data_IF_113223327505
#
_entry.id   IF_113223327505
#
_cell.length_a   1.000
_cell.length_b   1.000
_cell.length_c   1.000
_cell.angle_alpha   90.00
_cell.angle_beta   90.00
_cell.angle_gamma   90.00
#
_symmetry.space_group_name_H-M   'P 1'
#
loop_
_entity.id
_entity.type
_entity.pdbx_description
1 polymer ?
#
# COMPACT_ATOMS: atom_id res chain seq x y z
N UNK A 1 -80.08 41.52 -21.60
CA UNK A 1 -79.92 42.77 -21.89
C UNK A 1 -78.81 42.80 -21.23
N UNK A 2 -77.19 42.27 -22.00
CA UNK A 2 -76.18 42.86 -21.55
C UNK A 2 -75.05 41.50 -22.13
N UNK A 3 -74.52 41.62 -23.05
CA UNK A 3 -73.64 40.82 -23.44
C UNK A 3 -72.41 41.32 -22.64
N UNK A 4 -71.42 39.91 -22.07
CA UNK A 4 -70.17 40.15 -21.61
C UNK A 4 -69.17 39.19 -22.59
N UNK A 5 -68.17 39.88 -23.69
CA UNK A 5 -67.54 38.68 -24.36
C UNK A 5 -66.38 38.44 -23.71
N UNK A 6 -66.37 37.46 -23.64
CA UNK A 6 -64.85 36.39 -22.91
C UNK A 6 -63.57 36.47 -24.59
N UNK A 7 -62.73 37.34 -23.79
CA UNK A 7 -61.26 37.17 -24.66
C UNK A 7 -60.64 36.06 -24.13
N UNK A 8 -60.32 35.21 -25.35
CA UNK A 8 -59.32 33.97 -25.42
C UNK A 8 -57.75 34.89 -25.76
N UNK A 9 -57.23 34.88 -24.54
CA UNK A 9 -55.77 35.04 -24.25
C UNK A 9 -54.98 33.73 -24.85
N UNK A 10 -54.14 33.55 -26.12
CA UNK A 10 -53.52 32.60 -26.65
C UNK A 10 -52.37 33.00 -26.30
N UNK A 11 -51.71 31.67 -24.85
CA UNK A 11 -50.28 32.06 -25.18
C UNK A 11 -49.22 30.76 -25.63
N UNK A 12 -48.72 31.74 -26.24
CA UNK A 12 -47.57 31.04 -27.37
C UNK A 12 -46.92 30.53 -26.32
N UNK A 13 -46.38 28.81 -26.43
CA UNK A 13 -45.42 28.31 -25.86
C UNK A 13 -44.23 28.12 -26.76
N UNK A 14 -43.18 28.76 -26.37
CA UNK A 14 -41.99 28.75 -27.01
C UNK A 14 -41.66 27.93 -26.42
N UNK A 15 -41.52 26.59 -27.23
CA UNK A 15 -40.20 25.79 -26.90
C UNK A 15 -38.83 25.89 -27.43
N UNK A 16 -38.05 26.31 -26.86
CA UNK A 16 -36.49 26.41 -26.59
C UNK A 16 -35.67 24.92 -26.70
N UNK A 17 -35.45 24.99 -27.70
CA UNK A 17 -34.72 23.90 -28.55
C UNK A 17 -33.13 23.90 -28.02
N UNK A 18 -32.85 23.12 -26.99
CA UNK A 18 -31.33 23.08 -26.01
C UNK A 18 -31.08 22.37 -27.21
N UNK A 19 -29.75 22.63 -27.98
CA UNK A 19 -29.41 21.64 -28.73
C UNK A 19 -28.84 20.69 -27.28
N UNK A 20 -29.25 19.48 -27.69
CA UNK A 20 -28.18 18.19 -26.44
C UNK A 20 -26.76 18.03 -27.41
N UNK A 21 -25.79 18.34 -26.76
CA UNK A 21 -24.83 18.35 -27.41
C UNK A 21 -24.45 16.80 -26.75
N UNK A 22 -24.22 16.21 -27.25
CA UNK A 22 -23.39 14.60 -26.86
C UNK A 22 -22.56 14.47 -25.80
N UNK A 23 -23.09 14.09 -24.41
CA UNK A 23 -21.81 14.15 -23.48
C UNK A 23 -21.47 12.38 -24.41
N UNK A 24 -19.66 13.01 -24.80
CA UNK A 24 -19.32 11.95 -25.02
C UNK A 24 -18.65 11.29 -23.65
N UNK A 25 -19.36 10.28 -23.11
CA UNK A 25 -18.77 9.06 -21.88
C UNK A 25 -18.02 8.82 -22.88
N UNK A 26 -16.32 9.45 -22.54
CA UNK A 26 -14.82 8.63 -22.31
C UNK A 26 -15.21 7.24 -21.78
N UNK A 27 -15.62 5.77 -22.36
CA UNK A 27 -15.64 4.81 -22.67
C UNK A 27 -14.36 4.58 -21.51
N UNK A 28 -14.35 4.45 -20.93
CA UNK A 28 -13.52 3.73 -19.26
C UNK A 28 -12.72 3.14 -20.07
N UNK A 29 -11.83 3.17 -20.66
CA UNK A 29 -10.42 1.66 -21.19
C UNK A 29 -10.50 0.41 -20.36
N UNK A 30 -10.98 -0.63 -20.77
CA UNK A 30 -11.34 -1.75 -20.01
C UNK A 30 -9.74 -2.26 -20.52
N UNK A 31 -8.83 -2.06 -18.96
CA UNK A 31 -7.25 -2.41 -18.79
C UNK A 31 -7.44 -3.86 -18.98
N UNK A 32 -6.74 -4.40 -20.52
CA UNK A 32 -6.22 -5.38 -20.90
C UNK A 32 -4.46 -5.62 -20.37
N UNK A 33 -4.27 -6.82 -19.46
CA UNK A 33 -2.87 -7.01 -19.00
C UNK A 33 -2.42 -7.48 -19.98
N UNK A 34 -1.08 -7.32 -20.38
CA UNK A 34 0.20 -7.32 -21.20
C UNK A 34 0.83 -8.69 -21.05
N UNK A 35 1.04 -9.49 -22.13
CA UNK A 35 1.65 -10.72 -21.80
C UNK A 35 2.67 -11.12 -21.14
N UNK A 36 3.62 -10.05 -20.50
CA UNK A 36 4.51 -10.05 -19.48
C UNK A 36 3.55 -10.03 -17.89
N UNK A 37 2.85 -9.04 -18.17
CA UNK A 37 1.93 -8.92 -17.28
C UNK A 37 1.37 -10.38 -16.72
N UNK A 38 0.68 -11.29 -17.74
CA UNK A 38 0.45 -12.40 -17.13
C UNK A 38 1.00 -13.63 -16.84
N UNK A 39 2.49 -13.22 -17.76
CA UNK A 39 3.30 -14.72 -16.96
C UNK A 39 3.77 -14.30 -15.89
N UNK A 40 4.14 -12.65 -15.32
CA UNK A 40 3.81 -12.17 -13.59
C UNK A 40 2.88 -13.00 -12.95
N UNK A 41 2.09 -12.67 -13.21
CA UNK A 41 0.85 -13.39 -12.30
C UNK A 41 0.96 -14.35 -12.00
N UNK A 42 1.16 -15.53 -13.05
CA UNK A 42 1.33 -16.80 -12.98
C UNK A 42 2.64 -17.13 -12.36
N UNK A 43 3.88 -16.76 -12.20
CA UNK A 43 5.27 -16.86 -11.56
C UNK A 43 4.47 -16.67 -10.27
N UNK A 44 3.78 -15.43 -10.08
CA UNK A 44 3.50 -14.86 -8.57
C UNK A 44 2.89 -16.12 -7.95
N UNK A 45 1.64 -16.33 -8.50
CA UNK A 45 0.44 -17.32 -8.26
C UNK A 45 1.66 -18.67 -7.62
N UNK A 46 2.65 -19.24 -7.81
CA UNK A 46 3.37 -19.63 -7.74
C UNK A 46 4.20 -20.08 -6.28
N UNK A 47 4.44 -18.79 -5.90
CA UNK A 47 5.74 -18.57 -4.76
C UNK A 47 5.25 -18.68 -3.42
N UNK A 48 3.83 -18.76 -3.54
CA UNK A 48 2.97 -19.65 -2.30
C UNK A 48 3.51 -18.38 -0.87
N UNK A 49 5.15 -18.11 -0.63
CA UNK A 49 5.73 -17.41 0.91
C UNK A 49 6.55 -16.65 0.52
N UNK A 50 6.07 -15.50 1.13
CA UNK A 50 7.00 -14.03 1.25
C UNK A 50 6.82 -13.56 2.41
N UNK A 51 7.75 -12.53 2.36
CA UNK A 51 8.00 -11.50 3.86
C UNK A 51 7.41 -10.47 3.45
N UNK A 52 6.55 -9.88 4.53
CA UNK A 52 6.70 -8.50 4.59
C UNK A 52 7.18 -7.68 5.60
N UNK A 53 7.86 -6.96 5.52
CA UNK A 53 8.63 -6.24 5.77
C UNK A 53 8.14 -4.51 6.54
N UNK A 54 7.61 -4.61 7.38
CA UNK A 54 7.09 -3.34 8.06
C UNK A 54 8.24 -2.33 9.07
N UNK A 55 9.21 -1.58 8.12
CA UNK A 55 10.23 -0.98 9.36
C UNK A 55 10.16 0.50 8.37
N UNK A 56 10.24 1.57 9.13
CA UNK A 56 10.55 2.91 9.24
C UNK A 56 11.18 3.55 10.42
N UNK A 57 10.86 4.99 10.39
CA UNK A 57 10.68 5.95 11.62
C UNK A 57 10.11 5.27 13.00
N UNK A 58 8.93 4.95 12.44
CA UNK A 58 7.85 4.72 13.98
C UNK A 58 8.73 3.29 14.29
N UNK A 59 9.68 2.79 13.61
CA UNK A 59 10.50 1.49 14.84
C UNK A 59 10.96 2.29 16.14
N UNK A 60 11.41 3.78 15.75
CA UNK A 60 12.40 4.31 17.04
C UNK A 60 12.06 4.24 18.08
N UNK A 61 10.10 4.69 18.14
CA UNK A 61 9.15 4.83 18.81
C UNK A 61 9.17 3.79 19.55
N UNK A 62 9.21 2.13 19.16
CA UNK A 62 9.19 1.02 19.30
C UNK A 62 7.79 0.67 20.23
N UNK A 63 6.64 1.38 19.12
CA UNK A 63 5.19 1.40 19.84
C UNK A 63 4.20 0.67 18.95
N UNK A 64 4.93 0.54 17.46
CA UNK A 64 4.23 0.16 16.10
C UNK A 64 3.95 1.53 15.52
N UNK A 65 3.80 0.52 14.10
CA UNK A 65 3.30 1.84 12.84
C UNK A 65 2.25 2.60 12.80
N UNK A 66 1.66 2.61 13.63
CA UNK A 66 0.36 3.52 13.88
C UNK A 66 0.55 4.39 15.62
N UNK A 67 1.60 4.84 16.11
CA UNK A 67 2.00 5.12 17.02
C UNK A 67 1.69 6.85 16.85
N UNK A 68 1.86 7.12 15.59
CA UNK A 68 1.97 8.92 15.37
C UNK A 68 0.44 9.23 15.56
N UNK A 69 -0.42 8.60 14.83
CA UNK A 69 -2.09 9.09 14.91
C UNK A 69 -2.55 8.37 16.34
N UNK A 70 -2.12 7.12 16.99
CA UNK A 70 -2.93 6.83 18.09
C UNK A 70 -2.49 7.79 18.91
N UNK A 71 -1.34 7.96 19.18
CA UNK A 71 -0.81 9.29 20.42
C UNK A 71 -1.32 10.68 19.72
N UNK A 72 -1.72 11.01 18.62
CA UNK A 72 -2.05 12.17 18.26
C UNK A 72 -1.08 13.14 18.20
N UNK A 73 0.40 12.50 18.12
CA UNK A 73 1.43 13.12 18.01
C UNK A 73 1.65 14.00 16.78
N UNK A 74 1.68 15.45 16.90
CA UNK A 74 1.95 16.98 15.86
C UNK A 74 3.28 15.68 14.52
N UNK A 75 2.96 16.21 13.33
CA UNK A 75 3.40 15.36 12.46
C UNK A 75 5.18 16.11 12.34
N UNK A 76 5.21 17.81 12.97
CA UNK A 76 6.26 18.17 12.79
C UNK A 76 7.45 17.67 13.98
N UNK A 77 6.77 17.37 15.04
CA UNK A 77 7.38 17.09 15.99
C UNK A 77 7.90 15.68 15.77
N UNK A 78 6.92 15.07 15.93
CA UNK A 78 7.17 13.18 15.12
C UNK A 78 8.15 12.93 14.31
N UNK A 79 8.66 13.80 13.04
CA UNK A 79 9.35 14.13 11.85
C UNK A 79 10.88 14.29 12.49
N UNK A 80 10.97 15.01 13.81
CA UNK A 80 12.33 15.02 14.44
C UNK A 80 13.25 13.96 14.92
N UNK A 81 12.38 12.85 14.57
CA UNK A 81 12.97 11.51 15.15
C UNK A 81 13.71 10.81 14.29
N UNK A 82 13.33 11.24 12.43
CA UNK A 82 14.30 10.91 11.47
C UNK A 82 15.65 11.55 12.06
N UNK A 83 16.15 12.71 12.71
CA UNK A 83 17.43 12.87 13.05
C UNK A 83 17.95 11.92 14.28
N UNK A 84 17.71 11.13 14.87
CA UNK A 84 17.81 9.79 15.44
C UNK A 84 18.14 7.98 14.58
N UNK A 85 17.20 8.41 13.02
CA UNK A 85 17.22 6.83 12.48
C UNK A 85 18.96 7.15 11.97
N UNK A 86 19.09 5.91 12.69
CA UNK A 86 20.57 5.64 12.24
C UNK A 86 21.03 3.74 12.73
N UNK A 87 19.93 3.07 11.75
CA UNK A 87 20.04 1.32 11.79
C UNK A 87 21.55 0.85 11.54
N UNK A 88 22.74 1.29 12.26
CA UNK A 88 23.77 0.52 11.95
C UNK A 88 24.11 -0.78 12.37
N UNK A 89 23.14 -1.59 12.74
CA UNK A 89 22.94 -3.33 12.09
C UNK A 89 22.24 -3.95 11.06
N UNK A 90 21.81 -2.73 10.09
CA UNK A 90 21.09 -2.92 9.10
C UNK A 90 21.81 -3.95 7.76
N UNK A 91 21.63 -4.95 7.20
CA UNK A 91 22.24 -5.98 6.79
C UNK A 91 21.24 -6.47 5.33
N UNK A 92 21.12 -5.78 4.66
CA UNK A 92 20.26 -6.73 3.54
C UNK A 92 20.39 -8.08 2.99
N UNK A 93 21.82 -7.79 2.60
CA UNK A 93 22.44 -9.89 2.31
C UNK A 93 21.91 -10.87 3.48
N UNK A 94 21.84 -10.12 4.83
CA UNK A 94 21.61 -11.36 5.91
C UNK A 94 20.23 -11.60 6.44
N UNK A 95 19.72 -10.41 5.66
CA UNK A 95 17.84 -10.62 6.23
C UNK A 95 17.10 -11.34 4.65
N UNK A 96 17.83 -11.16 3.55
CA UNK A 96 17.28 -11.68 2.28
C UNK A 96 18.24 -13.12 2.37
N UNK A 97 19.40 -13.74 3.09
CA UNK A 97 19.78 -15.15 3.49
C UNK A 97 18.37 -15.90 4.56
N UNK A 98 18.42 -15.18 5.46
CA UNK A 98 17.42 -15.91 6.69
C UNK A 98 15.76 -15.68 5.85
N UNK A 99 15.54 -14.99 5.19
CA UNK A 99 13.94 -15.04 4.38
C UNK A 99 14.08 -16.23 3.79
N UNK A 100 15.27 -16.42 2.69
CA UNK A 100 15.36 -17.49 1.56
C UNK A 100 15.48 -19.03 2.58
N UNK A 101 16.31 -18.69 3.28
CA UNK A 101 16.48 -20.24 4.30
C UNK A 101 15.24 -20.63 4.72
N UNK A 102 13.97 -19.35 5.63
CA UNK A 102 13.15 -19.99 5.59
C UNK A 102 11.70 -20.48 5.05
N UNK A 103 12.53 -20.53 2.90
CA UNK A 103 11.96 -20.69 2.01
C UNK A 103 10.64 -19.70 1.35
N UNK A 104 11.43 -18.67 1.61
CA UNK A 104 10.37 -17.49 1.27
C UNK A 104 10.93 -16.90 0.05
N UNK A 105 10.37 -16.53 -0.94
CA UNK A 105 10.36 -16.55 -2.69
C UNK A 105 10.52 -15.11 -2.79
N UNK A 106 9.80 -14.36 -2.44
CA UNK A 106 9.86 -12.88 -2.15
C UNK A 106 9.70 -12.23 -1.09
N UNK A 107 9.88 -10.80 -0.89
CA UNK A 107 9.53 -9.75 0.01
C UNK A 107 9.02 -8.64 -0.64
N UNK A 108 8.12 -7.87 0.58
CA UNK A 108 6.86 -6.75 0.48
C UNK A 108 7.73 -6.12 1.32
N UNK A 109 8.80 -4.62 1.02
CA UNK A 109 9.37 -3.74 1.81
C UNK A 109 8.33 -2.70 1.82
N UNK A 110 7.82 -1.82 3.10
CA UNK A 110 7.40 -1.21 3.36
C UNK A 110 8.37 0.44 2.88
N UNK A 111 8.10 0.64 1.66
CA UNK A 111 8.87 1.86 0.97
C UNK A 111 8.50 3.26 1.85
N UNK A 112 7.25 3.56 1.58
CA UNK A 112 6.76 4.67 2.44
C UNK A 112 5.34 4.33 3.34
N UNK A 113 5.19 4.59 4.42
CA UNK A 113 4.08 4.37 5.20
C UNK A 113 3.16 5.23 5.67
N UNK A 114 2.05 5.45 6.27
CA UNK A 114 1.16 6.38 6.82
C UNK A 114 1.63 7.25 7.40
N UNK A 115 3.06 7.60 8.29
CA UNK A 115 3.29 8.67 8.23
C UNK A 115 4.52 9.25 7.52
N UNK A 116 4.28 9.21 6.65
CA UNK A 116 4.88 9.54 5.47
C UNK A 116 6.70 9.79 4.71
N UNK A 117 7.41 8.81 6.04
CA UNK A 117 8.81 8.30 5.70
C UNK A 117 9.21 7.78 4.77
N UNK A 118 10.09 8.35 4.15
CA UNK A 118 10.62 7.25 2.56
C UNK A 118 11.96 6.68 2.96
N UNK A 119 11.66 5.58 2.74
CA UNK A 119 12.82 4.68 3.00
C UNK A 119 13.93 4.73 1.82
N UNK A 120 13.82 5.85 1.22
CA UNK A 120 14.76 5.66 -0.48
C UNK A 120 15.21 7.06 -0.02
N UNK A 121 15.85 7.47 -1.04
CA UNK A 121 16.96 8.83 -1.09
C UNK A 121 15.67 9.83 -2.62
N UNK A 122 14.71 10.50 -2.00
CA UNK A 122 13.45 10.84 -2.80
C UNK A 122 13.67 12.11 -3.27
N UNK A 123 13.58 12.21 -4.77
CA UNK A 123 13.89 14.24 -4.88
C UNK A 123 12.47 14.96 -4.42
N UNK A 124 11.75 14.38 -4.23
CA UNK A 124 10.23 14.60 -4.31
C UNK A 124 9.99 15.11 -2.83
N UNK A 125 10.89 15.12 -1.60
CA UNK A 125 10.52 15.72 -0.41
C UNK A 125 11.98 15.20 0.65
N UNK A 126 12.10 16.43 1.34
CA UNK A 126 13.01 16.14 2.02
C UNK A 126 12.57 15.28 3.51
N UNK A 127 11.70 14.54 3.63
CA UNK A 127 11.63 13.73 4.65
C UNK A 127 11.29 12.28 4.21
N UNK A 128 12.55 12.05 4.18
CA UNK A 128 13.66 10.48 3.88
C UNK A 128 14.58 10.51 4.46
N UNK A 129 15.26 9.19 4.47
CA UNK A 129 16.15 8.37 4.88
C UNK A 129 17.93 9.09 4.24
N UNK A 130 17.86 9.88 3.50
CA UNK A 130 18.99 10.76 2.91
C UNK A 130 18.89 11.29 3.99
N UNK A 131 18.23 11.73 4.34
CA UNK A 131 18.31 13.23 5.31
C UNK A 131 18.58 12.91 6.76
N UNK A 132 18.57 11.23 7.19
CA UNK A 132 18.87 11.10 8.36
C UNK A 132 20.66 10.41 8.80
N UNK A 133 21.17 10.89 10.13
CA UNK A 133 22.35 10.34 10.21
C UNK A 133 22.79 8.95 9.53
N UNK A 134 22.07 7.72 9.15
CA UNK A 134 22.01 6.91 8.54
C UNK A 134 22.70 7.45 6.93
N UNK A 135 21.45 7.83 6.40
CA UNK A 135 22.14 8.59 5.13
C UNK A 135 22.01 7.64 3.27
N UNK A 136 21.96 6.64 3.89
CA UNK A 136 22.30 5.82 2.98
C UNK A 136 20.81 5.17 2.14
N UNK A 137 20.55 4.81 1.65
CA UNK A 137 19.46 4.24 0.55
C UNK A 137 19.49 2.73 1.25
N UNK A 138 17.99 2.79 2.00
CA UNK A 138 17.78 1.05 2.18
C UNK A 138 16.98 0.36 1.67
N UNK A 139 16.35 1.00 0.15
CA UNK A 139 15.71 0.73 -1.07
C UNK A 139 16.60 0.01 -1.85
N UNK A 140 17.43 0.62 -2.26
CA UNK A 140 18.76 0.14 -3.13
C UNK A 140 19.43 -1.10 -2.75
N UNK A 141 19.91 -0.85 -1.15
CA UNK A 141 20.47 -2.11 -0.70
C UNK A 141 19.64 -3.16 -0.68
N UNK A 142 18.05 -3.21 -0.27
CA UNK A 142 17.14 -4.45 -0.33
C UNK A 142 17.11 -4.72 -2.27
N UNK A 143 16.83 -4.17 -2.65
CA UNK A 143 16.90 -4.18 -4.39
C UNK A 143 18.19 -5.11 -4.78
N UNK A 144 18.73 -4.63 -4.72
CA UNK A 144 20.41 -5.53 -4.99
C UNK A 144 20.34 -6.66 -4.49
N UNK A 145 20.14 -7.57 -3.05
CA UNK A 145 19.99 -8.13 -2.44
C UNK A 145 19.28 -9.46 -2.85
N UNK A 146 17.98 -9.23 -2.72
CA UNK A 146 16.71 -9.48 -3.70
C UNK A 146 17.37 -10.06 -5.08
N UNK A 147 18.00 -9.28 -6.20
CA UNK A 147 18.08 -9.36 -7.36
C UNK A 147 19.42 -10.82 -7.27
N UNK A 148 20.47 -10.35 -6.50
CA UNK A 148 21.21 -11.46 -6.44
C UNK A 148 21.28 -12.35 -5.83
N UNK A 149 20.05 -12.77 -5.45
CA UNK A 149 19.44 -13.87 -4.87
C UNK A 149 18.21 -14.55 -5.20
N UNK A 150 17.58 -13.94 -6.49
CA UNK A 150 16.29 -14.42 -7.23
C UNK A 150 15.42 -14.48 -5.94
N UNK A 151 15.43 -13.47 -5.31
CA UNK A 151 14.33 -12.88 -4.55
C UNK A 151 13.07 -12.27 -5.51
N UNK A 152 11.94 -12.00 -5.54
CA UNK A 152 11.03 -11.41 -5.78
C UNK A 152 11.28 -9.81 -4.86
N UNK A 153 11.18 -8.72 -5.42
CA UNK A 153 10.93 -7.23 -4.92
C UNK A 153 10.22 -6.74 -5.15
N UNK A 154 9.16 -6.55 -3.74
CA UNK A 154 8.10 -5.80 -3.93
C UNK A 154 7.75 -4.83 -2.90
N UNK A 155 7.25 -3.34 -3.02
CA UNK A 155 7.17 -2.50 -2.45
C UNK A 155 5.96 -2.05 -2.24
N UNK A 156 5.74 -2.09 -0.94
CA UNK A 156 4.41 -1.15 0.09
C UNK A 156 4.59 -0.03 -0.16
N UNK A 157 3.49 1.14 -0.89
CA UNK A 157 3.57 2.25 -0.77
C UNK A 157 1.74 2.75 0.06
N UNK A 158 2.09 3.61 0.67
CA UNK A 158 0.60 4.09 1.26
C UNK A 158 0.23 5.38 0.35
N UNK A 159 -1.05 5.29 -0.10
CA UNK A 159 -1.83 6.25 -0.67
C UNK A 159 -1.97 7.44 0.39
N UNK A 160 -2.12 7.01 2.07
CA UNK A 160 -2.37 7.64 2.75
C UNK A 160 -1.20 8.40 3.25
N UNK A 161 -1.13 9.67 3.65
CA UNK A 161 -0.38 10.12 4.23
C UNK A 161 -0.78 11.51 5.60
N UNK A 162 0.42 11.07 6.96
CA UNK A 162 -0.39 11.48 7.94
C UNK A 162 0.42 13.29 8.30
N UNK A 163 1.48 13.67 7.39
CA UNK A 163 2.07 14.35 7.52
C UNK A 163 2.02 15.68 6.33
N UNK A 164 1.39 15.38 5.16
CA UNK A 164 1.32 16.08 3.78
C UNK A 164 -0.06 17.02 4.04
N UNK A 165 0.16 18.75 3.85
CA UNK A 165 -0.80 19.30 4.01
C UNK A 165 -1.69 19.27 3.21
N UNK A 166 -1.08 18.76 1.33
CA UNK A 166 -1.73 18.17 0.67
C UNK A 166 -2.31 17.34 -0.10
N UNK A 167 -2.62 16.14 1.57
CA UNK A 167 -3.11 15.08 1.57
C UNK A 167 -4.44 15.16 2.09
N UNK A 168 -5.72 15.27 1.73
CA UNK A 168 -7.33 15.28 2.46
C UNK A 168 -7.14 14.72 3.54
N UNK A 169 -7.44 15.62 4.65
CA UNK A 169 -7.80 14.84 6.21
C UNK A 169 -8.97 13.52 6.39
N UNK A 170 -8.83 11.89 5.88
CA UNK A 170 -9.53 11.42 6.10
C UNK A 170 -10.16 11.09 7.29
N UNK A 171 -10.42 9.17 8.12
CA UNK A 171 -10.35 9.18 9.54
C UNK A 171 -9.66 9.20 10.33
N UNK A 172 -7.99 9.30 9.67
CA UNK A 172 -7.19 9.04 10.36
C UNK A 172 -6.32 10.15 10.15
N UNK A 173 -4.94 10.53 11.46
CA UNK A 173 -4.02 11.40 11.10
C UNK A 173 -4.77 12.59 11.49
N UNK A 174 -6.18 12.37 11.98
CA UNK A 174 -6.94 13.86 12.54
C UNK A 174 -6.32 14.71 13.55
N UNK A 175 -5.35 14.41 14.41
CA UNK A 175 -4.58 14.89 15.89
C UNK A 175 -3.17 15.23 15.42
N UNK A 176 -2.70 15.21 14.11
CA UNK A 176 -1.32 15.26 13.46
C UNK A 176 -0.75 16.45 13.51
N UNK A 177 -2.10 17.35 13.78
CA UNK A 177 -1.49 19.28 13.71
C UNK A 177 -1.35 19.57 12.50
N UNK A 178 -1.91 18.69 11.18
CA UNK A 178 -1.80 18.96 9.49
C UNK A 178 -3.33 20.45 10.40
N UNK A 179 -2.79 21.85 8.74
CA UNK A 179 -3.89 22.73 8.96
C UNK A 179 -4.84 22.07 8.20
N UNK A 180 -5.14 20.89 7.21
CA UNK A 180 -6.05 20.50 6.11
C UNK A 180 -5.87 21.14 4.86
N UNK A 181 -4.55 21.67 4.42
CA UNK A 181 -5.11 22.62 3.52
C UNK A 181 -4.34 21.58 1.90
N UNK A 182 -6.12 20.52 1.75
CA UNK A 182 -6.06 19.55 0.43
C UNK A 182 -5.91 20.34 -0.74
N UNK A 183 -4.97 19.54 -1.33
CA UNK A 183 -4.95 19.25 -2.57
C UNK A 183 -4.24 18.15 -3.30
N UNK A 184 -5.59 17.33 -3.58
CA UNK A 184 -5.51 15.71 -3.93
C UNK A 184 -4.36 16.18 -5.35
N UNK A 185 -4.82 17.22 -6.38
CA UNK A 185 -4.00 16.87 -7.44
C UNK A 185 -2.58 17.30 -7.10
N UNK A 186 -1.86 17.79 -5.97
CA UNK A 186 -0.81 18.16 -5.81
C UNK A 186 -0.46 17.04 -5.28
N UNK A 187 -1.57 15.97 -4.25
CA UNK A 187 -0.40 15.37 -3.54
C UNK A 187 -0.73 14.17 -4.62
N UNK A 188 -1.22 13.77 -5.59
CA UNK A 188 -1.19 12.60 -6.84
C UNK A 188 -0.01 12.94 -7.61
N UNK A 189 -0.08 14.04 -8.05
CA UNK A 189 0.98 14.42 -9.10
C UNK A 189 2.59 13.40 -8.01
N UNK A 190 2.84 14.35 -6.75
CA UNK A 190 3.76 13.90 -5.38
C UNK A 190 4.26 12.12 -5.98
N UNK A 191 2.55 11.23 -5.42
CA UNK A 191 2.64 10.35 -5.45
C UNK A 191 3.31 9.45 -6.81
N UNK A 192 2.54 9.57 -7.64
CA UNK A 192 3.43 9.61 -9.41
C UNK A 192 4.86 9.50 -9.23
N UNK A 193 5.30 10.29 -8.90
CA UNK A 193 6.49 11.16 -9.05
C UNK A 193 7.33 10.32 -8.21
N UNK A 194 7.28 9.94 -7.00
CA UNK A 194 7.51 8.89 -6.15
C UNK A 194 7.53 7.65 -7.02
N UNK A 195 6.48 7.10 -7.46
CA UNK A 195 6.37 5.70 -7.97
C UNK A 195 7.28 5.50 -8.94
N UNK A 196 7.45 6.36 -9.94
CA UNK A 196 8.10 6.78 -11.45
C UNK A 196 9.78 6.68 -10.36
N UNK A 197 10.52 6.86 -9.34
CA UNK A 197 11.27 7.19 -9.01
C UNK A 197 11.75 5.33 -8.42
N UNK A 198 10.98 4.75 -7.68
CA UNK A 198 11.05 3.44 -7.42
C UNK A 198 10.80 2.27 -8.71
N UNK A 199 10.09 2.96 -9.47
CA UNK A 199 9.97 1.69 -10.71
C UNK A 199 11.06 2.48 -11.85
N UNK A 200 12.24 3.18 -11.33
CA UNK A 200 13.04 3.22 -13.00
C UNK A 200 14.15 3.35 -11.87
N UNK A 201 15.08 4.01 -10.61
CA UNK A 201 15.76 3.57 -9.91
C UNK A 201 16.98 2.31 -8.99
N UNK A 202 15.59 1.49 -9.20
CA UNK A 202 15.91 0.06 -8.62
C UNK A 202 16.12 -1.39 -9.14
N UNK A 203 15.90 -1.38 -10.36
CA UNK A 203 15.70 -2.36 -11.44
C UNK A 203 14.15 -3.09 -11.29
N UNK A 204 14.42 -4.14 -11.51
CA UNK A 204 13.15 -4.88 -11.63
C UNK A 204 12.26 -5.30 -10.30
N UNK A 205 11.30 -4.14 -10.03
CA UNK A 205 9.68 -3.98 -8.78
C UNK A 205 8.86 -5.38 -9.65
N UNK A 206 8.83 -6.37 -8.46
CA UNK A 206 7.55 -7.43 -9.37
C UNK A 206 6.39 -6.77 -8.93
N UNK A 207 6.12 -6.55 -8.03
CA UNK A 207 4.83 -5.47 -7.68
C UNK A 207 4.99 -4.15 -6.65
N UNK A 208 3.98 -3.23 -6.93
CA UNK A 208 3.18 -2.48 -5.83
C UNK A 208 2.60 -2.99 -5.31
N UNK A 209 2.39 -2.91 -3.87
CA UNK A 209 1.53 -2.88 -3.06
C UNK A 209 0.98 -2.07 -2.17
N UNK A 210 0.07 -1.35 -2.62
CA UNK A 210 -0.79 -0.16 -2.16
C UNK A 210 -1.85 -0.69 -0.89
N UNK A 211 -1.80 0.85 -0.28
CA UNK A 211 -2.77 0.77 0.93
C UNK A 211 -3.14 1.83 1.60
N UNK A 212 -3.86 2.03 2.63
CA UNK A 212 -4.91 3.33 2.75
C UNK A 212 -5.50 3.71 2.19
N UNK A 213 -6.55 2.99 1.51
CA UNK A 213 -7.72 3.88 0.30
C UNK A 213 -8.71 4.02 1.29
N UNK A 214 -8.92 2.80 2.53
CA UNK A 214 -9.73 2.94 3.41
C UNK A 214 -9.79 4.07 4.55
N UNK A 215 -9.07 5.05 3.92
CA UNK A 215 -8.95 6.30 4.89
C UNK A 215 -10.45 6.99 4.63
N UNK A 216 -11.16 7.03 3.13
CA UNK A 216 -12.21 7.62 3.03
C UNK A 216 -13.41 7.15 2.49
N UNK A 217 -13.30 5.74 3.12
CA UNK A 217 -14.32 4.75 2.62
C UNK A 217 -15.55 5.29 3.10
N UNK A 218 -15.65 6.14 4.32
CA UNK A 218 -17.02 7.10 4.74
C UNK A 218 -16.95 8.23 4.10
N UNK A 219 -16.47 8.95 3.45
CA UNK A 219 -17.05 10.04 2.63
C UNK A 219 -18.44 9.99 2.42
N UNK A 220 -19.29 11.25 2.57
CA UNK A 220 -20.00 11.85 2.06
C UNK A 220 -20.15 11.38 0.24
N UNK A 221 -19.49 12.09 -0.10
CA UNK A 221 -19.41 11.72 -1.53
C UNK A 221 -17.77 10.98 -1.72
N UNK A 222 -18.22 9.83 -2.71
CA UNK A 222 -17.14 9.02 -2.93
C UNK A 222 -16.16 10.05 -3.45
N UNK A 223 -14.91 9.53 -2.72
CA UNK A 223 -13.24 9.30 -3.05
C UNK A 223 -12.76 9.26 -4.50
N UNK A 224 -12.44 10.24 -5.70
CA UNK A 224 -11.70 10.26 -6.74
C UNK A 224 -10.32 9.29 -6.31
N UNK A 225 -10.07 8.55 -6.29
CA UNK A 225 -8.05 7.76 -6.45
C UNK A 225 -7.81 8.43 -7.87
N UNK A 226 -7.96 8.29 -8.58
CA UNK A 226 -7.49 8.38 -9.96
C UNK A 226 -6.86 7.07 -9.89
N UNK A 227 -7.38 6.06 -9.67
CA UNK A 227 -6.38 4.69 -9.62
C UNK A 227 -6.17 4.58 -11.22
N UNK A 228 -6.66 4.52 -11.88
CA UNK A 228 -6.78 3.90 -13.39
C UNK A 228 -5.09 5.17 -13.91
N UNK A 229 -5.29 5.78 -13.69
CA UNK A 229 -3.66 6.54 -14.20
C UNK A 229 -2.63 6.37 -13.30
N UNK A 230 -3.04 5.76 -12.11
CA UNK A 230 -1.85 5.77 -11.37
C UNK A 230 -1.24 4.36 -11.67
N UNK A 231 -1.96 3.12 -11.92
CA UNK A 231 -2.16 2.09 -12.47
C UNK A 231 -1.06 2.05 -13.68
N UNK A 232 -1.85 2.96 -14.79
CA UNK A 232 -1.06 3.00 -15.85
C UNK A 232 -0.15 3.59 -16.20
N UNK A 233 0.35 4.22 -14.78
CA UNK A 233 1.38 4.98 -14.98
C UNK A 233 2.59 3.27 -14.90
N UNK A 234 2.22 2.62 -13.66
CA UNK A 234 3.22 1.93 -13.41
C UNK A 234 3.45 0.23 -14.41
N UNK A 235 2.35 -0.12 -15.07
CA UNK A 235 2.24 -0.79 -16.18
C UNK A 235 3.20 -0.02 -16.93
N UNK A 236 2.75 1.02 -17.26
CA UNK A 236 3.79 1.75 -18.06
C UNK A 236 5.12 1.61 -18.47
N UNK A 237 6.04 1.93 -16.80
CA UNK A 237 6.88 2.08 -16.27
C UNK A 237 7.52 0.80 -16.34
N UNK A 238 6.79 -0.23 -15.83
CA UNK A 238 7.39 -1.71 -15.75
C UNK A 238 6.21 -2.78 -15.74
N UNK A 239 5.92 -2.88 -17.16
CA UNK A 239 4.90 -3.69 -17.82
C UNK A 239 4.44 -5.31 -17.42
N UNK A 240 5.56 -6.18 -16.61
CA UNK A 240 5.86 -6.82 -15.36
C UNK A 240 5.39 -6.76 -14.21
N UNK A 241 5.65 -5.59 -13.52
CA UNK A 241 4.94 -5.21 -12.27
C UNK A 241 3.52 -5.29 -11.71
N UNK A 242 3.24 -6.12 -11.09
CA UNK A 242 1.94 -6.34 -10.71
C UNK A 242 1.23 -5.40 -9.42
N UNK A 243 0.49 -5.31 -9.37
CA UNK A 243 -0.82 -4.45 -8.63
C UNK A 243 -1.69 -5.11 -7.58
N UNK A 244 -1.34 -5.12 -6.36
CA UNK A 244 -2.20 -4.89 -5.35
C UNK A 244 -2.54 -3.62 -4.64
N UNK A 245 -3.85 -3.62 -4.39
CA UNK A 245 -4.16 -2.81 -3.04
C UNK A 245 -5.37 -3.11 -2.08
N UNK A 246 -4.88 -2.76 -0.96
CA UNK A 246 -5.31 -3.17 0.22
C UNK A 246 -6.89 -2.49 0.99
N UNK A 247 -7.37 -2.75 -0.31
CA UNK A 247 -8.88 -1.58 0.05
C UNK A 247 -10.02 -2.53 0.80
N UNK A 248 -9.62 -3.55 1.09
CA UNK A 248 -10.37 -4.47 1.40
C UNK A 248 -11.46 -4.59 0.86
N UNK A 249 -11.99 -4.17 -0.81
CA UNK A 249 -13.22 -5.00 -1.93
C UNK A 249 -13.07 -5.87 -2.96
N UNK A 250 -13.59 -6.08 -3.68
CA UNK A 250 -13.04 -6.41 -4.71
C UNK A 250 -12.00 -5.91 -5.97
N UNK A 251 -11.00 -6.72 -6.56
CA UNK A 251 -10.39 -5.92 -7.19
C UNK A 251 -10.51 -4.76 -8.45
N UNK A 252 -10.28 -3.70 -8.44
CA UNK A 252 -10.63 -2.88 -9.27
C UNK A 252 -9.82 -3.08 -10.81
N UNK A 253 -10.20 -2.31 -11.77
CA UNK A 253 -9.22 -2.56 -13.08
C UNK A 253 -8.08 -2.50 -13.00
N UNK A 254 -7.00 -2.88 -13.57
CA UNK A 254 -5.73 -2.86 -13.26
C UNK A 254 -4.83 -3.39 -12.18
N UNK A 255 -5.75 -3.97 -11.30
CA UNK A 255 -5.29 -5.06 -10.31
C UNK A 255 -4.94 -5.98 -10.71
N UNK A 256 -3.57 -7.09 -10.07
CA UNK A 256 -3.20 -8.16 -10.59
C UNK A 256 -3.13 -9.00 -9.31
N UNK A 257 -3.48 -8.10 -8.46
CA UNK A 257 -3.41 -9.28 -6.77
C UNK A 257 -4.25 -8.94 -5.91
N UNK A 258 -5.35 -9.91 -5.67
CA UNK A 258 -6.26 -9.80 -4.75
C UNK A 258 -5.83 -10.22 -3.10
N UNK A 259 -5.73 -9.07 -2.19
CA UNK A 259 -5.07 -9.13 -0.66
C UNK A 259 -6.65 -9.18 -0.09
N UNK A 260 -5.81 -10.17 1.02
CA UNK A 260 -6.42 -10.35 2.11
C UNK A 260 -6.16 -10.14 3.49
N UNK A 261 -6.44 -9.24 4.07
CA UNK A 261 -6.15 -9.10 5.60
C UNK A 261 -5.93 -9.75 6.29
N UNK A 262 -5.08 -10.28 7.02
CA UNK A 262 -5.06 -11.17 8.79
C UNK A 262 -5.96 -12.20 8.75
N UNK A 263 -6.69 -12.80 7.34
CA UNK A 263 -7.72 -13.65 6.93
C UNK A 263 -7.25 -14.66 5.97
N UNK A 264 -7.42 -15.77 5.80
CA UNK A 264 -7.42 -16.64 4.36
C UNK A 264 -8.25 -16.27 3.41
N UNK A 265 -8.58 -16.24 1.69
CA UNK A 265 -9.47 -16.57 1.14
C UNK A 265 -10.81 -17.07 1.44
N UNK A 266 -11.79 -16.12 1.79
CA UNK A 266 -13.20 -16.70 2.19
C UNK A 266 -13.22 -16.58 3.31
N UNK A 267 -12.60 -16.93 4.62
CA UNK A 267 -12.62 -16.31 6.16
C UNK A 267 -12.46 -14.82 5.93
N UNK A 268 -13.64 -14.08 7.08
CA UNK A 268 -13.60 -12.50 7.45
C UNK A 268 -13.43 -12.57 9.58
N UNK A 269 -12.78 -13.69 9.77
CA UNK A 269 -12.47 -13.32 11.28
C UNK A 269 -12.13 -11.93 11.64
N UNK A 270 -10.93 -11.52 11.01
CA UNK A 270 -10.80 -10.07 11.20
C UNK A 270 -11.59 -9.21 10.94
N UNK A 271 -12.53 -8.99 10.33
CA UNK A 271 -13.68 -8.15 9.68
C UNK A 271 -13.11 -7.04 8.65
N UNK A 272 -12.01 -8.01 7.94
CA UNK A 272 -11.29 -6.89 6.64
C UNK A 272 -11.59 -7.74 5.42
N UNK A 273 -11.70 -8.95 5.55
CA UNK A 273 -11.55 -9.73 3.95
C UNK A 273 -12.81 -10.31 3.40
N UNK A 274 -13.97 -9.44 4.15
CA UNK A 274 -15.22 -10.07 3.03
C UNK A 274 -15.83 -10.02 1.36
N UNK A 275 -14.77 -9.27 0.80
CA UNK A 275 -14.76 -9.48 -0.37
C UNK A 275 -14.95 -10.91 -0.99
N UNK A 276 -15.53 -10.76 -2.39
CA UNK A 276 -15.64 -12.31 -2.84
C UNK A 276 -14.58 -12.24 -3.72
N UNK A 277 -14.09 -13.49 -4.15
CA UNK A 277 -12.48 -14.28 -4.51
C UNK A 277 -12.63 -13.97 -6.04
N UNK A 278 -11.67 -13.33 -6.38
CA UNK A 278 -11.74 -12.76 -7.74
C UNK A 278 -10.85 -13.81 -8.43
N UNK A 279 -10.68 -14.08 -9.97
CA UNK A 279 -9.89 -15.17 -10.68
C UNK A 279 -7.99 -14.66 -10.30
N UNK A 280 -7.96 -13.40 -9.96
CA UNK A 280 -6.68 -13.30 -9.75
C UNK A 280 -5.70 -13.88 -8.78
N UNK A 281 -4.33 -14.16 -8.95
CA UNK A 281 -3.68 -14.60 -7.85
C UNK A 281 -3.81 -14.30 -6.51
N UNK A 282 -4.07 -14.51 -4.95
CA UNK A 282 -4.43 -14.48 -4.14
C UNK A 282 -3.66 -13.70 -2.79
N UNK A 283 -3.70 -13.40 -2.41
CA UNK A 283 -2.24 -12.80 -1.24
C UNK A 283 -2.88 -12.48 -0.03
N UNK A 284 -2.42 -13.19 1.25
CA UNK A 284 -2.91 -13.06 2.39
C UNK A 284 -1.84 -12.58 3.31
N UNK A 285 -1.73 -11.13 4.04
CA UNK A 285 -1.15 -10.84 4.67
C UNK A 285 -1.14 -11.12 6.07
N UNK A 286 -0.16 -11.37 7.24
CA UNK A 286 -0.66 -11.85 8.38
C UNK A 286 0.73 -11.57 9.23
N UNK A 287 0.72 -10.89 10.62
CA UNK A 287 1.86 -11.04 11.05
C UNK A 287 1.73 -12.19 12.22
N UNK A 288 3.34 -12.33 12.92
CA UNK A 288 3.86 -13.07 13.71
C UNK A 288 3.29 -13.20 14.80
N UNK A 289 3.07 -11.69 15.34
CA UNK A 289 2.76 -11.03 16.54
C UNK A 289 1.57 -10.40 16.62
N UNK A 290 1.11 -8.91 17.38
CA UNK A 290 -0.27 -8.15 17.31
C UNK A 290 0.00 -7.39 15.74
N UNK A 291 1.08 -6.73 16.05
CA UNK A 291 1.45 -5.60 15.01
C UNK A 291 2.50 -5.74 13.75
N UNK A 292 1.96 -5.02 13.31
CA UNK A 292 2.96 -4.77 11.61
C UNK A 292 4.44 -4.09 12.02
N UNK A 293 4.69 -3.01 12.50
CA UNK A 293 5.72 -2.38 12.88
C UNK A 293 6.27 -2.50 14.41
N UNK A 294 7.66 -2.83 14.41
CA UNK A 294 8.07 -3.10 15.79
C UNK A 294 7.64 -2.42 16.79
N UNK A 295 7.18 -3.05 18.07
CA UNK A 295 6.33 -3.03 19.28
C UNK A 295 7.29 -3.39 20.33
N UNK A 296 7.57 -2.97 21.15
CA UNK A 296 8.66 -3.71 22.17
C UNK A 296 7.53 -4.76 23.58
N UNK A 297 6.54 -4.04 24.02
CA UNK A 297 5.63 -4.80 24.42
C UNK A 297 4.93 -6.33 24.02
N UNK A 298 4.71 -6.08 22.66
CA UNK A 298 4.03 -7.12 21.87
C UNK A 298 4.96 -8.41 21.71
N UNK A 299 5.04 -8.77 22.49
CA UNK A 299 5.98 -10.42 22.70
C UNK A 299 5.42 -11.73 22.39
N UNK A 300 3.69 -11.38 22.01
CA UNK A 300 2.73 -12.57 22.08
C UNK A 300 2.75 -13.26 20.36
N UNK A 301 4.22 -13.56 19.99
CA UNK A 301 4.22 -14.46 18.91
C UNK A 301 3.40 -15.56 18.92
N UNK A 302 2.85 -15.88 17.30
CA UNK A 302 2.47 -17.37 17.18
C UNK A 302 3.10 -18.05 17.37
N UNK A 303 3.28 -19.39 17.64
CA UNK A 303 3.92 -20.48 17.63
C UNK A 303 4.71 -21.17 16.34
N UNK A 304 5.31 -21.38 15.66
CA UNK A 304 5.87 -22.26 14.78
C UNK A 304 5.05 -23.21 14.10
N UNK A 305 4.55 -23.71 14.66
CA UNK A 305 3.16 -24.50 14.53
C UNK A 305 2.12 -23.77 13.91
N UNK A 306 2.04 -22.88 14.57
CA UNK A 306 0.70 -22.13 13.84
C UNK A 306 1.05 -21.54 12.57
N UNK A 307 2.01 -21.14 12.29
CA UNK A 307 2.45 -20.23 11.55
C UNK A 307 2.70 -21.40 10.31
N UNK A 308 3.38 -22.13 10.62
CA UNK A 308 3.18 -23.85 9.56
C UNK A 308 1.92 -24.23 8.87
N UNK A 309 0.89 -24.35 10.11
CA UNK A 309 -0.35 -24.61 9.54
C UNK A 309 -1.34 -23.48 9.15
N UNK A 310 -0.54 -22.25 8.54
CA UNK A 310 -1.41 -21.10 8.40
C UNK A 310 -0.90 -20.52 6.99
N UNK A 311 0.41 -21.16 6.85
CA UNK A 311 1.14 -21.24 5.13
C UNK A 311 0.48 -22.48 4.78
N UNK A 312 0.27 -23.46 5.19
CA UNK A 312 -0.24 -24.14 4.41
C UNK A 312 -1.64 -24.66 4.27
N UNK A 313 -2.51 -23.60 5.33
CA UNK A 313 -4.21 -23.03 4.83
C UNK A 313 -4.18 -22.16 3.85
N UNK A 314 -3.17 -21.44 3.76
CA UNK A 314 -3.28 -20.01 2.89
C UNK A 314 -2.71 -20.87 1.59
N UNK A 315 -1.48 -21.71 1.37
CA UNK A 315 -1.74 -22.36 0.12
C UNK A 315 -2.50 -23.38 -0.46
N UNK A 316 -3.90 -24.00 0.60
CA UNK A 316 -4.70 -24.67 0.51
C UNK A 316 -5.60 -24.21 0.09
N UNK A 317 -5.69 -22.73 -0.36
CA UNK A 317 -6.66 -21.96 -0.80
C UNK A 317 -6.41 -21.47 -2.56
N UNK A 318 -5.12 -21.91 -2.47
CA UNK A 318 -4.23 -21.12 -3.54
C UNK A 318 -3.82 -19.88 -3.89
N UNK A 319 -3.74 -19.45 -2.65
CA UNK A 319 -2.83 -17.89 -2.22
C UNK A 319 -1.37 -17.69 -1.65
N UNK A 320 -1.06 -16.79 -1.87
CA UNK A 320 0.48 -17.18 -1.00
C UNK A 320 0.04 -16.11 0.22
N UNK A 321 0.52 -16.59 1.06
CA UNK A 321 1.42 -16.20 2.25
C UNK A 321 2.37 -14.72 2.53
N UNK A 322 2.11 -13.30 3.30
CA UNK A 322 2.67 -12.49 3.14
C UNK A 322 2.66 -12.38 4.81
N UNK A 323 4.16 -13.09 4.83
CA UNK A 323 3.94 -13.11 6.72
C UNK A 323 5.23 -11.84 6.66
N UNK A 324 4.79 -11.64 8.00
CA UNK A 324 5.02 -9.96 8.72
C UNK A 324 6.31 -10.01 9.36
N UNK A 325 7.42 -9.18 9.27
CA UNK A 325 8.75 -9.11 10.11
C UNK A 325 8.69 -7.67 10.53
N UNK A 326 8.57 -7.76 11.95
CA UNK A 326 8.66 -5.85 12.37
C UNK A 326 10.20 -5.69 12.75
N UNK A 327 11.51 -4.85 12.14
CA UNK A 327 12.58 -5.25 12.71
C UNK A 327 12.67 -4.08 13.67
N UNK A 328 13.75 -4.00 14.45
CA UNK A 328 14.17 -3.12 15.18
C UNK A 328 14.62 -1.59 15.00
N UNK A 329 14.74 -0.42 15.60
CA UNK A 329 15.38 0.66 15.32
C UNK A 329 16.44 0.67 14.90
N UNK A 330 17.31 -0.26 15.85
CA UNK A 330 18.77 -0.63 14.77
C UNK A 330 18.99 -1.63 13.73
N UNK A 331 18.16 -1.57 12.70
CA UNK A 331 18.10 -2.66 11.76
C UNK A 331 18.19 -4.29 12.32
N UNK A 332 18.19 -4.63 13.22
CA UNK A 332 18.38 -5.59 13.42
C UNK A 332 16.59 -6.45 12.98
N UNK A 333 16.91 -7.47 12.87
CA UNK A 333 15.61 -8.72 13.08
C UNK A 333 15.55 -8.79 14.56
N UNK A 334 13.75 -9.14 15.22
CA UNK A 334 13.34 -9.77 16.59
C UNK A 334 13.88 -11.03 16.60
N UNK A 335 14.77 -11.26 17.68
CA UNK A 335 15.31 -12.91 18.04
C UNK A 335 14.37 -13.54 17.41
N UNK A 336 12.91 -13.67 18.44
CA UNK A 336 12.12 -14.17 17.90
C UNK A 336 11.06 -14.65 16.88
N UNK A 337 11.81 -13.80 15.83
CA UNK A 337 10.88 -13.54 14.70
C UNK A 337 11.73 -14.67 13.66
N UNK A 338 13.47 -14.33 14.33
CA UNK A 338 14.17 -15.13 13.09
C UNK A 338 13.92 -16.10 13.98
N UNK A 339 13.90 -17.23 15.46
CA UNK A 339 13.79 -18.27 15.84
C UNK A 339 12.51 -18.70 14.73
N UNK A 340 11.15 -18.43 14.66
CA UNK A 340 9.84 -18.74 13.91
C UNK A 340 10.30 -18.78 12.38
N UNK A 341 11.21 -17.98 11.72
CA UNK A 341 11.98 -18.34 10.20
C UNK A 341 12.74 -19.51 10.15
N UNK A 342 13.33 -20.01 11.08
CA UNK A 342 14.32 -20.49 10.89
C UNK A 342 13.95 -22.40 11.32
N UNK A 343 12.77 -22.24 12.32
CA UNK A 343 11.52 -23.35 12.03
C UNK A 343 9.99 -23.55 11.44
N UNK A 344 9.84 -23.15 10.68
CA UNK A 344 9.46 -23.05 9.49
C UNK A 344 9.73 -23.69 8.26
#
# INVERSE_FOLDING_TARGET
MKNTSFNFFRLLALFLLLPLLPVRTVAQETYVPSPENLEARKLFAERRFGIFIHWGIYSLFAQGEWFMTNANINCQEYAKAAQAFYPHRFNAEQWIAAFRDAGAKYVCFTSRHHDGFSMWKTDCSDYHIGNTPYGKDIIARLADACHENDMGFHLYYSHLDWTREDYPIGRTGRGTGRKGQADWNSYFRFMNNQLTELLTRYGKVDAIWFDGMWDHDRDSVPFDWQLAQQYSLIHRLQPACLIGNNHHLTPFPGEDIQLFERDVPGENKAGLSGQEISRLPLETCQTMNGMWGYKVSDTNYKSSAQLIRLLARTAAKGANLLLNVGPQPDGSLPETALARLKEM
#
